data_IF_162503450448
#
_entry.id   IF_162503450448
#
_cell.length_a   1.000
_cell.length_b   1.000
_cell.length_c   1.000
_cell.angle_alpha   90.00
_cell.angle_beta   90.00
_cell.angle_gamma   90.00
#
_symmetry.space_group_name_H-M   'P 1'
#
loop_
_entity.id
_entity.type
_entity.pdbx_description
1 polymer ?
#
# COMPACT_ATOMS: atom_id res chain seq x y z
N UNK A 1 18.88 -13.74 59.85
CA UNK A 1 19.71 -13.04 58.73
C UNK A 1 19.67 -13.72 57.20
N UNK A 2 19.70 -15.21 57.29
CA UNK A 2 19.85 -16.12 55.85
C UNK A 2 18.62 -16.30 55.06
N UNK A 3 17.57 -15.51 55.60
CA UNK A 3 16.17 -15.77 54.93
C UNK A 3 16.61 -14.40 53.89
N UNK A 4 16.54 -13.54 54.41
CA UNK A 4 16.45 -12.18 53.37
C UNK A 4 17.56 -11.57 51.98
N UNK A 5 18.67 -12.71 52.65
CA UNK A 5 19.62 -13.05 51.38
C UNK A 5 19.19 -13.30 50.10
N UNK A 6 18.03 -14.77 50.14
CA UNK A 6 17.89 -15.50 49.45
C UNK A 6 16.60 -15.00 48.17
N UNK A 7 15.87 -14.02 49.24
CA UNK A 7 14.57 -13.33 48.41
C UNK A 7 15.08 -12.07 47.44
N UNK A 8 16.92 -11.87 47.70
CA UNK A 8 16.93 -10.48 47.18
C UNK A 8 17.83 -11.33 45.52
N UNK A 9 18.17 -12.66 46.00
CA UNK A 9 18.81 -13.13 44.82
C UNK A 9 17.55 -14.06 43.54
N UNK A 10 16.44 -14.33 44.33
CA UNK A 10 15.47 -14.56 43.55
C UNK A 10 15.16 -13.55 42.49
N UNK A 11 15.00 -12.28 43.00
CA UNK A 11 14.14 -10.94 42.57
C UNK A 11 15.25 -10.49 41.26
N UNK A 12 16.24 -10.88 41.68
CA UNK A 12 17.47 -10.36 40.49
C UNK A 12 18.13 -11.35 39.59
N UNK A 13 17.77 -12.47 39.81
CA UNK A 13 17.76 -13.26 38.42
C UNK A 13 16.41 -13.45 37.89
N UNK A 14 14.93 -12.23 38.14
CA UNK A 14 13.70 -12.44 37.25
C UNK A 14 13.79 -11.13 36.58
N UNK A 15 14.59 -10.39 37.06
CA UNK A 15 14.90 -8.73 36.96
C UNK A 15 15.74 -9.34 35.46
N UNK A 16 16.71 -10.35 34.79
CA UNK A 16 17.46 -10.75 33.90
C UNK A 16 16.87 -11.01 32.88
N UNK A 17 15.71 -11.63 32.45
CA UNK A 17 14.81 -12.19 31.67
C UNK A 17 13.75 -11.38 31.07
N UNK A 18 13.99 -10.16 31.24
CA UNK A 18 13.59 -9.30 29.99
C UNK A 18 14.67 -9.90 28.40
N UNK A 19 14.23 -11.14 28.25
CA UNK A 19 14.44 -11.44 27.05
C UNK A 19 13.24 -10.35 26.15
N UNK A 20 14.24 -9.72 24.81
CA UNK A 20 14.07 -9.24 23.70
C UNK A 20 13.79 -10.28 23.40
N UNK A 21 12.14 -10.42 22.86
CA UNK A 21 12.06 -11.48 21.81
C UNK A 21 12.18 -10.82 20.74
N UNK A 22 13.52 -11.66 20.04
CA UNK A 22 14.21 -11.45 19.09
C UNK A 22 13.12 -12.09 17.94
N UNK A 23 12.45 -11.64 17.08
CA UNK A 23 11.83 -11.87 15.92
C UNK A 23 12.46 -12.72 15.10
N UNK A 24 11.91 -13.83 15.28
CA UNK A 24 12.87 -15.11 14.66
C UNK A 24 13.57 -14.35 12.98
N UNK A 25 14.51 -14.71 12.75
CA UNK A 25 14.76 -14.19 11.50
C UNK A 25 14.25 -14.94 10.00
N UNK A 26 13.57 -13.86 8.78
CA UNK A 26 12.52 -14.72 7.89
C UNK A 26 13.88 -14.96 7.07
N UNK A 27 14.20 -16.67 6.64
CA UNK A 27 15.33 -16.87 5.90
C UNK A 27 14.32 -16.73 4.55
N UNK A 28 15.23 -16.43 3.38
CA UNK A 28 14.83 -16.67 2.50
C UNK A 28 15.91 -16.78 1.20
N UNK A 29 16.05 -17.60 -0.04
CA UNK A 29 16.68 -17.15 -1.19
C UNK A 29 16.17 -16.36 -2.17
N UNK A 30 17.35 -15.93 -3.01
CA UNK A 30 16.77 -15.13 -3.84
C UNK A 30 17.96 -15.17 -5.61
N UNK A 31 17.60 -15.05 -6.62
CA UNK A 31 18.28 -15.28 -7.83
C UNK A 31 17.65 -14.59 -9.10
N UNK A 32 18.28 -14.29 -9.88
CA UNK A 32 18.06 -13.65 -11.19
C UNK A 32 17.92 -14.62 -12.36
N UNK A 33 16.46 -14.66 -12.98
CA UNK A 33 16.29 -15.45 -14.47
C UNK A 33 17.37 -14.51 -15.58
N UNK A 34 17.74 -15.61 -16.19
CA UNK A 34 18.31 -15.07 -17.55
C UNK A 34 17.39 -14.38 -18.60
N UNK A 35 16.66 -14.32 -18.21
CA UNK A 35 15.58 -13.28 -18.77
C UNK A 35 15.30 -11.78 -18.00
N UNK A 36 15.64 -11.99 -16.77
CA UNK A 36 15.71 -11.03 -15.85
C UNK A 36 14.41 -10.72 -14.36
N UNK A 37 13.78 -11.53 -14.95
CA UNK A 37 12.97 -12.30 -13.95
C UNK A 37 13.68 -12.01 -11.94
N UNK A 38 13.25 -11.65 -11.73
CA UNK A 38 13.94 -11.88 -10.16
C UNK A 38 12.77 -12.84 -8.85
N UNK A 39 13.42 -13.68 -8.44
CA UNK A 39 13.20 -15.05 -7.93
C UNK A 39 13.31 -14.87 -6.59
N UNK A 40 12.28 -14.62 -5.52
CA UNK A 40 12.54 -15.03 -4.07
C UNK A 40 12.09 -15.83 -3.76
N UNK A 41 12.22 -17.19 -2.74
CA UNK A 41 11.86 -18.36 -2.43
C UNK A 41 12.31 -17.73 -0.94
N UNK A 42 10.82 -18.15 0.14
CA UNK A 42 10.84 -18.25 1.34
C UNK A 42 10.10 -19.68 1.89
N UNK A 43 11.33 -20.59 2.18
CA UNK A 43 10.85 -21.96 3.20
C UNK A 43 10.19 -22.15 4.47
N UNK A 44 8.90 -22.81 4.80
CA UNK A 44 8.30 -22.08 5.81
C UNK A 44 7.16 -23.53 5.88
N UNK A 45 7.85 -24.51 6.87
CA UNK A 45 6.59 -25.68 6.88
C UNK A 45 5.70 -25.68 7.94
N UNK A 46 5.82 -24.56 8.70
CA UNK A 46 4.55 -24.26 9.94
C UNK A 46 3.22 -24.42 9.43
N UNK A 47 2.61 -24.41 8.05
CA UNK A 47 1.24 -25.08 7.63
C UNK A 47 0.90 -25.45 6.21
N UNK A 48 0.39 -26.26 5.85
CA UNK A 48 0.56 -26.58 4.72
C UNK A 48 -0.10 -26.00 3.52
N UNK A 49 0.49 -24.92 3.50
CA UNK A 49 0.50 -23.67 2.17
C UNK A 49 1.07 -23.32 2.02
N UNK A 50 0.97 -22.90 0.39
CA UNK A 50 1.85 -21.77 -0.10
C UNK A 50 1.42 -19.99 -0.78
N UNK A 51 1.73 -19.48 -0.66
CA UNK A 51 1.57 -18.25 -1.29
C UNK A 51 2.76 -18.05 -2.33
N UNK A 52 2.40 -17.80 -4.03
CA UNK A 52 2.59 -17.48 -5.13
C UNK A 52 2.26 -16.08 -5.35
N UNK A 53 3.31 -15.35 -5.67
CA UNK A 53 2.60 -13.68 -6.10
C UNK A 53 4.05 -13.18 -7.00
N UNK A 54 3.07 -12.34 -8.17
CA UNK A 54 3.93 -11.48 -8.99
C UNK A 54 3.61 -10.06 -8.46
N UNK A 55 4.92 -9.12 -8.66
CA UNK A 55 4.64 -7.81 -8.59
C UNK A 55 5.00 -7.42 -9.44
N UNK A 56 4.58 -6.62 -10.51
CA UNK A 56 5.33 -5.59 -11.58
C UNK A 56 5.42 -4.73 -11.12
N UNK A 57 6.38 -3.79 -11.26
CA UNK A 57 6.85 -2.52 -10.99
C UNK A 57 6.22 -0.95 -11.70
N UNK A 58 4.80 -1.19 -12.07
CA UNK A 58 4.08 -0.50 -12.64
C UNK A 58 2.53 -0.77 -12.49
N UNK A 59 2.75 1.01 -12.33
CA UNK A 59 0.99 1.37 -11.54
C UNK A 59 0.46 2.69 -12.21
N UNK A 60 -0.35 3.78 -11.90
CA UNK A 60 -0.87 4.65 -12.59
C UNK A 60 0.03 5.62 -12.73
N UNK A 61 1.23 6.17 -11.91
CA UNK A 61 1.74 6.75 -12.37
C UNK A 61 2.47 6.69 -13.78
N UNK A 62 2.99 5.26 -14.58
CA UNK A 62 3.56 4.94 -15.79
C UNK A 62 2.35 5.31 -16.88
N UNK A 63 1.22 5.52 -16.17
CA UNK A 63 0.20 6.01 -17.26
C UNK A 63 0.25 7.40 -18.57
N UNK A 64 -0.17 7.00 -19.43
CA UNK A 64 0.13 8.54 -19.59
C UNK A 64 -1.42 9.53 -19.34
N UNK A 65 -1.15 10.85 -19.33
CA UNK A 65 -1.65 11.59 -18.41
C UNK A 65 -3.52 11.39 -19.29
N UNK A 66 -3.23 11.29 -20.26
CA UNK A 66 -4.35 11.40 -21.66
C UNK A 66 -5.01 9.89 -21.55
N UNK A 67 -4.56 8.56 -20.87
CA UNK A 67 -4.60 7.30 -20.82
C UNK A 67 -4.92 6.98 -19.29
N UNK A 68 -5.22 7.75 -18.61
CA UNK A 68 -5.13 7.07 -17.42
C UNK A 68 -6.29 6.02 -16.63
N UNK A 69 -5.89 5.16 -16.03
CA UNK A 69 -6.26 3.99 -15.57
C UNK A 69 -6.21 2.73 -16.33
N UNK A 70 -5.05 2.31 -17.04
CA UNK A 70 -4.60 1.51 -17.75
C UNK A 70 -3.90 0.33 -16.79
N UNK A 71 -3.14 0.73 -15.97
CA UNK A 71 -2.48 -0.04 -15.06
C UNK A 71 -3.78 -1.02 -13.99
N UNK A 72 -4.62 -0.02 -14.09
CA UNK A 72 -5.78 -1.63 -13.16
C UNK A 72 -6.90 -1.56 -13.72
N UNK A 73 -6.64 -1.44 -15.06
CA UNK A 73 -7.73 -2.04 -16.02
C UNK A 73 -6.80 -3.27 -16.61
N UNK A 74 -5.44 -3.37 -16.58
CA UNK A 74 -4.85 -4.24 -16.47
C UNK A 74 -5.07 -5.59 -15.30
N UNK A 75 -5.03 -5.12 -14.22
CA UNK A 75 -5.50 -5.52 -12.97
C UNK A 75 -6.46 -7.34 -13.03
N UNK A 76 -7.39 -6.44 -13.78
CA UNK A 76 -8.77 -7.06 -14.46
C UNK A 76 -8.46 -8.09 -15.50
N UNK A 77 -7.94 -6.90 -16.83
CA UNK A 77 -7.47 -8.13 -18.00
C UNK A 77 -6.91 -8.97 -17.90
N UNK A 78 -6.27 -9.01 -17.09
CA UNK A 78 -4.99 -10.31 -16.92
C UNK A 78 -5.37 -11.53 -16.27
N UNK A 79 -7.42 -11.63 -15.47
CA UNK A 79 -7.65 -12.42 -15.42
C UNK A 79 -8.97 -12.85 -16.58
N UNK A 80 -8.57 -12.38 -17.55
CA UNK A 80 -9.56 -12.96 -18.54
C UNK A 80 -9.45 -14.26 -19.48
N UNK A 81 -7.73 -14.77 -19.30
CA UNK A 81 -7.53 -15.94 -19.24
C UNK A 81 -6.15 -15.82 -19.86
N UNK A 82 -6.31 -17.31 -20.82
CA UNK A 82 -4.28 -16.87 -21.78
C UNK A 82 -5.09 -18.27 -22.82
N UNK A 83 -3.73 -17.96 -23.76
CA UNK A 83 -3.95 -19.01 -24.76
C UNK A 83 -4.22 -20.76 -24.09
N UNK A 84 -3.98 -20.93 -22.83
CA UNK A 84 -4.01 -22.16 -22.69
C UNK A 84 -5.08 -22.29 -21.51
N UNK A 85 -5.54 -21.10 -21.07
CA UNK A 85 -6.91 -21.27 -20.25
C UNK A 85 -8.26 -20.31 -20.98
N UNK A 86 -9.25 -20.86 -20.56
CA UNK A 86 -10.32 -20.81 -21.00
C UNK A 86 -10.99 -18.73 -19.96
N UNK A 87 -11.69 -18.36 -20.70
CA UNK A 87 -12.14 -16.87 -19.99
C UNK A 87 -13.39 -17.17 -18.77
N UNK A 88 -12.71 -16.81 -17.94
CA UNK A 88 -13.20 -16.57 -16.68
C UNK A 88 -13.06 -18.22 -15.75
N UNK A 89 -11.60 -18.59 -16.53
CA UNK A 89 -11.23 -20.50 -15.56
C UNK A 89 -10.57 -19.88 -14.50
N UNK A 90 -10.10 -18.89 -14.56
CA UNK A 90 -8.65 -18.37 -13.78
C UNK A 90 -8.99 -18.91 -12.38
N UNK A 91 -10.11 -17.88 -12.16
CA UNK A 91 -10.82 -17.56 -10.68
C UNK A 91 -11.04 -19.33 -10.27
N UNK A 92 -11.89 -20.06 -11.17
CA UNK A 92 -12.49 -21.11 -10.93
C UNK A 92 -11.02 -22.57 -10.85
N UNK A 93 -10.12 -22.40 -11.45
CA UNK A 93 -8.84 -23.41 -11.25
C UNK A 93 -8.37 -23.05 -9.56
N UNK A 94 -8.33 -22.13 -9.37
CA UNK A 94 -7.68 -21.30 -7.85
C UNK A 94 -8.69 -22.27 -6.76
N UNK A 95 -10.03 -21.86 -6.79
CA UNK A 95 -11.30 -22.33 -6.29
C UNK A 95 -11.12 -23.77 -5.90
N UNK A 96 -11.17 -24.38 -7.26
CA UNK A 96 -11.39 -26.07 -7.26
C UNK A 96 -9.85 -26.79 -6.63
N UNK A 97 -8.76 -25.70 -6.70
CA UNK A 97 -7.61 -25.81 -6.34
C UNK A 97 -7.70 -26.17 -4.40
N UNK A 98 -8.77 -25.82 -4.17
CA UNK A 98 -8.62 -25.25 -2.66
C UNK A 98 -8.04 -23.56 -2.23
N UNK A 99 -7.63 -22.97 -3.51
CA UNK A 99 -6.99 -21.90 -3.08
C UNK A 99 -8.27 -20.83 -3.00
N UNK A 100 -7.45 -19.32 -3.29
CA UNK A 100 -7.88 -18.20 -3.39
C UNK A 100 -7.09 -17.29 -3.78
N UNK A 101 -7.39 -16.55 -4.59
CA UNK A 101 -6.70 -15.15 -5.04
C UNK A 101 -7.23 -13.93 -5.47
N UNK A 102 -6.04 -12.60 -5.28
CA UNK A 102 -6.57 -11.38 -5.52
C UNK A 102 -5.44 -10.53 -6.23
N UNK A 103 -5.56 -9.35 -6.58
CA UNK A 103 -4.79 -8.46 -7.01
C UNK A 103 -5.10 -7.20 -6.51
N UNK A 104 -4.20 -6.23 -6.47
CA UNK A 104 -4.42 -4.60 -6.59
C UNK A 104 -3.28 -3.92 -7.46
N UNK A 105 -3.86 -2.69 -7.75
CA UNK A 105 -3.09 -2.23 -8.30
C UNK A 105 -2.99 -0.18 -6.96
N UNK A 106 -1.44 0.17 -7.34
CA UNK A 106 -1.26 1.37 -6.38
C UNK A 106 -0.68 2.23 -7.58
N UNK A 107 -0.73 3.46 -7.15
CA UNK A 107 0.24 4.26 -7.96
C UNK A 107 1.34 3.64 -8.58
N UNK A 108 2.24 2.66 -7.79
CA UNK A 108 3.61 2.30 -8.28
C UNK A 108 3.88 1.14 -9.11
N UNK A 109 2.83 -0.16 -8.57
CA UNK A 109 2.75 -1.28 -8.37
C UNK A 109 1.37 -1.69 -9.01
N UNK A 110 1.49 -3.24 -9.29
CA UNK A 110 0.45 -4.45 -10.29
C UNK A 110 0.71 -5.59 -9.56
N UNK A 111 -0.09 -5.93 -8.13
CA UNK A 111 0.29 -7.41 -7.64
C UNK A 111 -0.97 -8.47 -7.68
N UNK A 112 -0.43 -9.51 -8.28
CA UNK A 112 -1.12 -11.04 -8.40
C UNK A 112 -0.49 -11.66 -7.48
N UNK A 113 -1.45 -12.25 -6.29
CA UNK A 113 -1.17 -12.95 -5.65
C UNK A 113 -2.47 -14.34 -5.37
N UNK A 114 -1.61 -15.56 -4.92
CA UNK A 114 -2.53 -16.73 -4.97
C UNK A 114 -2.25 -17.51 -3.74
N UNK A 115 -2.86 -17.94 -2.68
CA UNK A 115 -2.76 -19.09 -1.70
C UNK A 115 -3.33 -20.34 -1.79
N UNK A 116 -2.60 -21.32 -1.85
CA UNK A 116 -2.86 -22.76 -1.86
C UNK A 116 -2.60 -23.47 -1.40
N UNK A 117 -3.24 -25.01 -0.76
CA UNK A 117 -2.52 -25.77 -0.24
C UNK A 117 -1.40 -26.14 -0.86
N UNK A 118 0.00 -26.80 -0.60
CA UNK A 118 1.28 -26.83 -1.08
C UNK A 118 1.14 -27.79 -2.00
N UNK A 119 0.50 -28.77 -1.81
CA UNK A 119 0.87 -29.93 -3.05
C UNK A 119 0.16 -28.77 -4.75
N UNK A 120 -0.09 -27.83 -4.73
CA UNK A 120 -1.04 -26.80 -5.64
C UNK A 120 0.58 -25.92 -6.33
N UNK A 121 1.45 -26.09 -5.45
CA UNK A 121 2.78 -25.13 -6.31
C UNK A 121 2.44 -25.13 -7.60
N UNK A 122 2.88 -26.12 -8.48
CA UNK A 122 2.52 -26.29 -9.82
C UNK A 122 2.44 -26.06 -10.14
N UNK A 123 0.97 -25.81 -9.90
CA UNK A 123 -0.45 -25.41 -10.74
C UNK A 123 -0.11 -24.00 -10.80
N UNK A 124 -0.08 -23.30 -9.68
CA UNK A 124 0.52 -21.68 -9.53
C UNK A 124 1.20 -21.35 -10.57
N UNK A 125 2.33 -21.64 -10.44
CA UNK A 125 3.81 -21.29 -11.26
C UNK A 125 2.90 -21.43 -12.65
N UNK A 126 2.43 -22.45 -13.06
CA UNK A 126 2.00 -22.50 -14.69
C UNK A 126 1.11 -21.36 -14.78
N UNK A 127 -0.01 -21.16 -13.54
CA UNK A 127 -1.16 -20.04 -14.32
C UNK A 127 0.28 -18.71 -14.12
N UNK A 128 0.75 -18.51 -13.19
CA UNK A 128 1.27 -16.93 -12.90
C UNK A 128 2.04 -16.82 -14.35
N UNK A 129 2.98 -17.86 -15.11
CA UNK A 129 3.38 -17.89 -15.99
C UNK A 129 3.09 -17.78 -17.21
N UNK A 130 1.37 -18.07 -17.52
CA UNK A 130 0.46 -18.13 -18.44
C UNK A 130 0.13 -16.17 -18.72
N UNK A 131 -0.39 -16.01 -16.92
CA UNK A 131 -0.47 -14.49 -17.12
C UNK A 131 0.47 -13.76 -17.88
N UNK A 132 1.75 -13.71 -17.35
CA UNK A 132 2.94 -12.99 -18.01
C UNK A 132 3.18 -12.98 -19.37
N UNK A 133 2.97 -14.22 -20.25
CA UNK A 133 3.15 -14.37 -21.49
C UNK A 133 2.20 -15.18 -22.66
N UNK A 134 1.08 -15.43 -21.70
CA UNK A 134 0.21 -16.00 -22.67
C UNK A 134 -0.93 -15.12 -22.54
N UNK A 135 -1.43 -14.18 -22.27
CA UNK A 135 -2.36 -13.15 -21.29
C UNK A 135 -3.23 -13.32 -22.94
N UNK A 136 -4.49 -13.82 -22.69
CA UNK A 136 -5.27 -13.32 -24.05
C UNK A 136 -6.52 -11.84 -23.92
N UNK A 137 -5.22 -10.93 -24.49
CA UNK A 137 -5.65 -9.31 -24.41
C UNK A 137 -6.81 -9.27 -25.82
N UNK A 138 -7.98 -9.77 -26.07
CA UNK A 138 -8.13 -9.49 -27.42
C UNK A 138 -9.66 -8.24 -26.93
N UNK A 139 -10.48 -8.25 -28.10
CA UNK A 139 -11.51 -7.49 -27.81
C UNK A 139 -12.76 -7.63 -27.36
N UNK A 140 -12.54 -9.13 -27.09
CA UNK A 140 -14.36 -9.07 -26.06
C UNK A 140 -13.88 -9.14 -24.62
N UNK A 141 -12.14 -9.36 -24.34
CA UNK A 141 -12.01 -9.45 -23.09
C UNK A 141 -11.78 -7.52 -22.68
N UNK A 142 -11.51 -6.82 -23.67
CA UNK A 142 -11.21 -5.37 -23.64
C UNK A 142 -13.03 -4.92 -23.38
N UNK A 143 -14.07 -5.29 -24.10
CA UNK A 143 -15.28 -4.59 -23.51
C UNK A 143 -15.86 -5.25 -22.68
N UNK A 144 -15.30 -6.25 -22.18
CA UNK A 144 -16.17 -7.48 -20.98
C UNK A 144 -15.29 -6.51 -19.87
N UNK A 145 -14.08 -6.26 -19.55
CA UNK A 145 -13.36 -4.93 -18.66
C UNK A 145 -14.04 -3.83 -18.52
N UNK A 146 -14.07 -3.28 -19.60
CA UNK A 146 -14.26 -1.81 -19.36
C UNK A 146 -15.71 -1.60 -18.92
N UNK A 147 -17.12 -2.42 -19.10
CA UNK A 147 -17.91 -3.02 -18.32
C UNK A 147 -17.81 -3.02 -16.65
N UNK A 148 -16.98 -3.70 -16.48
CA UNK A 148 -16.81 -3.94 -15.43
C UNK A 148 -16.09 -2.97 -14.31
N UNK A 149 -14.90 -2.71 -14.75
CA UNK A 149 -14.11 -1.39 -14.57
C UNK A 149 -15.15 -0.23 -14.17
N UNK A 150 -15.74 0.42 -14.91
CA UNK A 150 -16.76 1.46 -14.81
C UNK A 150 -17.79 1.44 -13.67
N UNK A 151 -18.23 0.19 -13.88
CA UNK A 151 -19.15 -0.60 -12.61
C UNK A 151 -18.38 -0.28 -11.34
N UNK A 152 -17.35 -0.78 -11.35
CA UNK A 152 -16.64 -0.55 -9.87
C UNK A 152 -15.90 0.62 -9.57
N UNK A 153 -15.87 1.40 -10.44
CA UNK A 153 -16.17 3.09 -10.38
C UNK A 153 -17.07 3.34 -9.72
N UNK A 154 -18.13 3.40 -10.66
CA UNK A 154 -19.30 3.60 -10.05
C UNK A 154 -19.62 3.30 -8.56
N UNK A 155 -19.14 1.71 -8.35
CA UNK A 155 -20.32 1.78 -6.93
C UNK A 155 -19.08 2.09 -5.76
N UNK A 156 -17.78 1.79 -6.19
CA UNK A 156 -17.02 2.34 -5.11
C UNK A 156 -16.32 3.84 -4.90
N UNK A 157 -16.68 4.61 -5.53
CA UNK A 157 -16.18 6.05 -5.81
C UNK A 157 -17.36 6.80 -6.14
N UNK A 158 -17.84 6.76 -6.91
CA UNK A 158 -19.39 7.46 -7.04
C UNK A 158 -20.71 7.55 -6.63
N UNK A 159 -20.80 6.44 -5.77
CA UNK A 159 -22.19 6.14 -5.86
C UNK A 159 -21.55 5.81 -3.44
N UNK A 160 -20.53 6.02 -3.36
CA UNK A 160 -20.36 5.62 -2.20
C UNK A 160 -19.89 6.64 -1.31
N UNK A 161 -20.70 7.39 -0.13
CA UNK A 161 -19.97 8.28 0.23
C UNK A 161 -18.41 8.89 0.85
N UNK A 162 -18.11 9.75 0.30
CA UNK A 162 -16.99 10.30 0.56
C UNK A 162 -15.85 9.07 -0.44
N UNK A 163 -16.58 8.42 -1.40
CA UNK A 163 -16.15 7.73 -2.25
C UNK A 163 -14.40 8.59 -3.02
N UNK A 164 -15.23 9.92 -3.49
CA UNK A 164 -14.05 10.56 -4.12
C UNK A 164 -12.68 11.35 -3.48
N UNK A 165 -12.94 11.36 -2.27
CA UNK A 165 -12.18 12.05 -0.92
C UNK A 165 -10.79 11.57 -2.01
N UNK A 166 -9.97 10.60 -1.87
CA UNK A 166 -8.97 9.86 -2.70
C UNK A 166 -8.34 10.83 -4.01
N UNK A 167 -9.55 10.99 -4.80
CA UNK A 167 -9.10 11.61 -6.13
C UNK A 167 -9.34 13.20 -5.71
N UNK A 168 -10.05 13.69 -5.36
CA UNK A 168 -10.04 14.99 -4.69
C UNK A 168 -8.29 15.01 -4.00
N UNK A 169 -7.87 14.38 -3.33
CA UNK A 169 -7.25 14.82 -2.97
C UNK A 169 -5.71 14.89 -4.19
N UNK A 170 -5.60 13.53 -4.51
CA UNK A 170 -4.44 13.52 -5.59
C UNK A 170 -4.28 14.55 -6.98
N UNK A 171 -5.45 15.05 -7.53
CA UNK A 171 -5.82 16.10 -8.36
C UNK A 171 -5.45 17.18 -7.60
N UNK A 172 -5.65 17.61 -6.56
CA UNK A 172 -5.12 18.79 -6.01
C UNK A 172 -3.98 18.96 -5.32
N UNK A 173 -3.26 17.86 -4.89
CA UNK A 173 -1.90 17.90 -4.47
C UNK A 173 -0.87 18.01 -5.13
N UNK A 174 -1.25 17.26 -6.54
CA UNK A 174 0.05 17.59 -7.43
C UNK A 174 -0.08 17.97 -8.62
N UNK A 175 0.24 18.89 -8.88
CA UNK A 175 0.60 19.69 -9.93
C UNK A 175 1.03 19.08 -11.33
N UNK A 176 2.14 18.57 -11.66
CA UNK A 176 2.95 17.81 -12.11
C UNK A 176 3.52 16.14 -11.97
N UNK A 177 3.56 15.97 -11.17
CA UNK A 177 3.82 14.85 -10.84
C UNK A 177 2.62 13.94 -11.31
N UNK A 178 2.84 12.73 -11.70
CA UNK A 178 1.46 11.45 -12.21
C UNK A 178 0.58 11.24 -11.09
N UNK A 179 1.48 11.10 -10.03
CA UNK A 179 0.61 11.00 -8.54
C UNK A 179 -0.90 11.80 -8.55
N UNK A 180 -1.18 12.95 -9.76
CA UNK A 180 -2.04 13.58 -9.33
C UNK A 180 -3.55 12.49 -9.82
N UNK A 181 -3.78 11.69 -10.26
CA UNK A 181 -4.60 10.40 -10.77
C UNK A 181 -4.31 9.76 -9.90
N UNK A 182 -5.20 9.04 -9.78
CA UNK A 182 -5.70 7.73 -9.03
C UNK A 182 -5.51 6.37 -9.94
N UNK A 183 -5.37 4.91 -9.06
CA UNK A 183 -5.20 4.08 -10.26
C UNK A 183 -6.72 3.50 -11.10
N UNK A 184 -7.70 4.38 -10.41
CA UNK A 184 -8.75 3.64 -11.15
C UNK A 184 -9.29 4.62 -12.26
N UNK A 185 -8.47 6.45 -12.70
CA UNK A 185 -8.17 6.63 -13.62
C UNK A 185 -9.65 6.98 -13.95
N UNK A 186 -10.06 7.53 -15.23
CA UNK A 186 -10.91 8.39 -15.98
C UNK A 186 -11.72 6.95 -17.08
N UNK A 187 -13.64 7.11 -16.98
CA UNK A 187 -13.59 6.09 -17.64
C UNK A 187 -13.90 6.77 -19.16
N UNK A 188 -13.74 7.73 -19.27
CA UNK A 188 -13.54 8.41 -20.53
C UNK A 188 -12.22 7.88 -21.45
N UNK A 189 -11.19 7.74 -21.19
CA UNK A 189 -10.24 7.01 -21.58
C UNK A 189 -10.28 6.23 -21.46
N UNK A 190 -10.68 5.36 -20.58
CA UNK A 190 -10.89 3.46 -20.73
C UNK A 190 -11.68 3.41 -22.07
N UNK A 191 -12.65 4.15 -22.61
CA UNK A 191 -13.36 4.49 -23.58
C UNK A 191 -12.88 4.20 -24.62
N UNK A 192 -12.34 5.28 -24.93
CA UNK A 192 -11.58 6.00 -26.08
C UNK A 192 -10.20 5.46 -26.51
N UNK A 193 -9.76 4.20 -25.29
CA UNK A 193 -8.52 3.47 -26.05
C UNK A 193 -8.64 2.51 -26.61
N UNK A 194 -7.92 1.92 -27.39
CA UNK A 194 -8.21 1.31 -28.77
C UNK A 194 -7.03 -0.01 -27.75
N UNK A 195 -7.72 -1.44 -28.73
CA UNK A 195 -6.79 -2.38 -28.48
C UNK A 195 -5.39 -2.57 -28.37
N UNK A 196 -4.58 -1.69 -29.64
CA UNK A 196 -3.31 -1.93 -29.96
C UNK A 196 -2.53 -0.79 -28.59
N UNK A 197 -3.19 0.60 -28.22
CA UNK A 197 -2.90 0.96 -26.75
C UNK A 197 -2.57 0.27 -25.97
N UNK A 198 -3.59 -0.65 -25.50
CA UNK A 198 -3.69 -1.49 -24.23
C UNK A 198 -2.35 -2.84 -24.58
N UNK A 199 -2.28 -3.16 -25.80
CA UNK A 199 -1.22 -4.06 -26.10
C UNK A 199 -0.01 -3.66 -26.00
N UNK A 200 0.78 -2.40 -26.70
CA UNK A 200 1.12 -1.68 -26.06
C UNK A 200 2.28 -1.51 -24.25
N UNK A 201 1.23 -1.14 -23.81
CA UNK A 201 1.12 -0.85 -22.34
C UNK A 201 1.85 -2.13 -21.93
N UNK A 202 1.01 -3.68 -22.10
CA UNK A 202 1.21 -4.76 -21.44
C UNK A 202 3.02 -5.40 -22.00
N UNK A 203 3.16 -5.19 -23.46
CA UNK A 203 4.33 -5.41 -23.93
C UNK A 203 5.27 -4.24 -23.22
N UNK A 204 5.29 -3.37 -22.71
CA UNK A 204 6.18 -2.40 -22.08
C UNK A 204 6.05 -2.95 -20.42
N UNK A 205 4.81 -3.48 -20.09
CA UNK A 205 5.34 -3.67 -18.31
C UNK A 205 5.32 -4.83 -18.29
N UNK A 206 4.61 -5.76 -18.56
CA UNK A 206 4.53 -6.51 -18.21
C UNK A 206 5.28 -7.90 -18.51
N UNK A 207 6.81 -7.18 -18.12
CA UNK A 207 7.95 -8.44 -18.82
C UNK A 207 8.83 -8.86 -17.56
N UNK A 208 9.29 -9.98 -18.13
CA UNK A 208 9.91 -11.06 -16.89
C UNK A 208 10.94 -9.47 -16.39
N UNK A 209 11.74 -8.47 -16.29
CA UNK A 209 12.88 -7.88 -16.01
C UNK A 209 12.05 -6.41 -15.54
N UNK A 210 10.69 -6.90 -15.13
CA UNK A 210 10.16 -5.75 -15.00
C UNK A 210 9.16 -6.35 -13.48
N UNK A 211 8.94 -7.58 -12.89
CA UNK A 211 8.61 -8.61 -12.19
C UNK A 211 9.85 -8.63 -11.11
N UNK A 212 8.93 -9.37 -10.28
CA UNK A 212 9.45 -10.02 -8.90
C UNK A 212 8.59 -11.34 -8.60
N UNK A 213 9.09 -12.33 -8.87
CA UNK A 213 7.88 -13.71 -8.72
C UNK A 213 8.71 -14.22 -7.20
N UNK A 214 7.52 -14.30 -5.94
CA UNK A 214 8.13 -14.63 -4.65
C UNK A 214 6.79 -15.13 -4.39
N UNK A 215 7.98 -16.84 -3.62
CA UNK A 215 6.88 -18.01 -3.63
C UNK A 215 7.33 -17.92 -2.03
N UNK A 216 6.16 -18.21 -0.82
CA UNK A 216 6.91 -18.67 0.26
C UNK A 216 5.56 -19.06 0.89
N UNK A 217 5.86 -20.09 1.69
CA UNK A 217 5.19 -21.25 2.77
C UNK A 217 6.07 -22.62 2.47
N UNK A 218 5.25 -23.58 2.71
CA UNK A 218 5.25 -25.24 2.48
C UNK A 218 6.34 -25.51 1.13
N UNK A 219 7.08 -25.03 0.57
CA UNK A 219 7.95 -25.72 -0.53
C UNK A 219 9.27 -26.17 0.23
N UNK A 220 9.64 -27.19 -1.27
CA UNK A 220 10.81 -27.45 -1.27
C UNK A 220 11.60 -26.80 -2.39
N UNK A 221 13.07 -25.99 -1.56
CA UNK A 221 13.41 -24.56 -2.88
C UNK A 221 13.76 -25.58 -3.96
N UNK A 222 14.36 -26.67 -4.24
CA UNK A 222 15.20 -27.16 -5.16
C UNK A 222 14.21 -27.46 -6.86
N UNK A 223 13.07 -28.25 -5.66
CA UNK A 223 12.09 -28.72 -6.74
C UNK A 223 11.21 -27.31 -7.23
N UNK A 224 10.91 -26.11 -6.32
CA UNK A 224 10.74 -24.99 -6.22
C UNK A 224 11.44 -24.37 -8.14
N UNK A 225 12.40 -24.12 -7.95
CA UNK A 225 13.92 -24.11 -8.28
C UNK A 225 13.54 -24.22 -10.01
N UNK A 226 13.27 -25.83 -10.07
CA UNK A 226 13.29 -26.63 -11.49
C UNK A 226 11.68 -26.00 -12.43
N UNK A 227 10.84 -26.18 -11.28
CA UNK A 227 9.55 -25.27 -11.63
C UNK A 227 9.21 -24.04 -12.01
N UNK A 228 10.26 -22.58 -10.90
CA UNK A 228 9.83 -21.53 -11.49
C UNK A 228 11.00 -22.04 -12.98
N UNK A 229 12.05 -22.67 -13.49
CA UNK A 229 12.74 -22.74 -14.63
C UNK A 229 11.94 -23.14 -15.85
N UNK A 230 11.21 -24.23 -15.55
CA UNK A 230 10.35 -24.84 -16.56
C UNK A 230 9.07 -23.91 -17.22
N UNK A 231 8.79 -22.71 -16.26
CA UNK A 231 7.50 -22.32 -16.52
C UNK A 231 8.16 -20.77 -17.02
N UNK A 232 9.04 -20.43 -16.60
CA UNK A 232 9.24 -18.67 -16.39
C UNK A 232 10.57 -18.84 -17.69
N UNK A 233 11.37 -19.54 -17.44
CA UNK A 233 12.88 -19.80 -17.93
C UNK A 233 12.84 -19.35 -19.37
N UNK A 234 11.40 -19.71 -20.31
CA UNK A 234 11.61 -19.81 -21.65
C UNK A 234 10.73 -18.60 -22.20
N UNK A 235 10.48 -16.97 -20.54
CA UNK A 235 9.86 -15.88 -21.50
C UNK A 235 10.43 -15.18 -21.98
N UNK A 236 10.67 -14.78 -22.88
CA UNK A 236 11.98 -13.98 -23.44
C UNK A 236 11.56 -12.23 -22.78
N UNK A 237 12.99 -11.81 -22.69
CA UNK A 237 12.84 -10.20 -22.36
C UNK A 237 11.47 -9.27 -22.78
N UNK A 238 11.39 -8.19 -22.17
CA UNK A 238 10.48 -7.20 -23.20
C UNK A 238 11.67 -6.76 -24.40
N UNK A 239 10.61 -5.88 -25.36
CA UNK A 239 11.70 -5.77 -26.75
C UNK A 239 11.78 -3.94 -26.19
N UNK A 240 11.05 -3.32 -25.00
CA UNK A 240 11.49 -2.16 -24.94
C UNK A 240 11.83 -1.33 -23.69
N UNK A 241 12.87 -0.19 -23.73
CA UNK A 241 13.48 0.26 -22.73
C UNK A 241 12.26 0.08 -21.31
N UNK A 242 12.08 -0.25 -20.27
CA UNK A 242 10.88 0.19 -19.89
C UNK A 242 11.07 1.85 -18.93
N UNK A 243 9.58 2.59 -19.56
CA UNK A 243 10.09 4.02 -19.21
C UNK A 243 9.50 4.40 -17.30
N UNK A 244 10.22 5.35 -17.03
CA UNK A 244 10.13 5.70 -15.60
C UNK A 244 9.76 7.08 -15.40
N UNK A 245 8.51 7.26 -14.89
CA UNK A 245 8.72 9.44 -14.96
C UNK A 245 9.79 9.66 -14.28
N UNK A 246 9.96 10.96 -14.47
CA UNK A 246 10.65 11.84 -14.83
C UNK A 246 10.46 13.09 -13.90
N UNK A 247 8.96 13.29 -13.75
CA UNK A 247 8.44 14.41 -13.14
C UNK A 247 8.47 14.78 -11.95
N UNK A 248 9.23 15.87 -11.44
CA UNK A 248 9.06 16.10 -9.82
C UNK A 248 7.92 17.10 -9.67
N UNK A 249 7.41 16.75 -8.85
CA UNK A 249 6.20 18.04 -7.97
C UNK A 249 6.71 19.51 -7.69
N UNK A 250 6.69 20.00 -7.63
CA UNK A 250 7.10 21.79 -6.87
C UNK A 250 6.82 21.70 -5.68
N UNK A 251 7.93 22.10 -4.93
CA UNK A 251 7.65 22.50 -3.68
C UNK A 251 6.65 23.22 -3.62
N UNK A 252 5.68 22.90 -2.62
CA UNK A 252 4.22 23.88 -2.41
C UNK A 252 5.02 24.77 -1.26
N UNK A 253 4.53 26.14 -1.27
CA UNK A 253 4.54 27.72 -1.18
C UNK A 253 3.92 28.01 0.05
N UNK A 254 2.91 27.66 0.01
CA UNK A 254 1.25 28.30 0.14
C UNK A 254 0.25 27.06 0.21
N UNK A 255 -0.56 27.47 1.39
CA UNK A 255 -1.86 26.78 1.42
C UNK A 255 -3.03 26.42 0.49
N UNK A 256 -3.08 25.54 0.32
CA UNK A 256 -3.88 25.49 -0.84
C UNK A 256 -5.21 24.71 -0.35
N UNK A 257 -6.64 25.12 -1.30
CA UNK A 257 -7.69 25.00 -0.41
C UNK A 257 -9.09 24.74 -1.56
N UNK A 258 -9.80 23.73 -0.83
CA UNK A 258 -10.45 23.37 -2.57
C UNK A 258 -12.03 22.98 -1.50
N UNK A 259 -13.05 23.24 -2.07
CA UNK A 259 -14.24 22.99 -1.92
C UNK A 259 -14.78 21.99 -2.80
N UNK A 260 -15.16 20.71 -2.48
CA UNK A 260 -16.06 19.87 -3.04
C UNK A 260 -17.25 19.73 -2.73
N UNK A 261 -17.87 19.53 -3.28
CA UNK A 261 -19.38 18.75 -3.15
C UNK A 261 -20.00 17.45 -3.69
N UNK A 262 -20.48 16.78 -2.93
CA UNK A 262 -20.87 15.29 -3.41
C UNK A 262 -22.51 14.99 -2.35
N UNK A 263 -22.74 14.27 -2.80
CA UNK A 263 -23.93 13.50 -2.07
C UNK A 263 -23.59 12.81 -0.86
N UNK A 264 -22.96 13.47 0.22
CA UNK A 264 -22.66 13.12 1.45
C UNK A 264 -23.90 13.93 2.36
N UNK A 265 -24.14 13.17 3.79
CA UNK A 265 -24.99 14.17 5.09
C UNK A 265 -24.11 14.98 5.72
N UNK A 266 -22.99 14.71 5.95
CA UNK A 266 -22.15 15.66 6.78
C UNK A 266 -21.07 16.27 6.15
N UNK A 267 -20.55 17.32 6.40
CA UNK A 267 -19.21 17.47 6.20
C UNK A 267 -18.12 16.71 6.29
N UNK A 268 -16.79 16.40 5.48
CA UNK A 268 -15.55 16.23 6.14
C UNK A 268 -14.25 16.93 5.89
N UNK A 269 -13.69 16.89 6.59
CA UNK A 269 -12.35 17.87 6.18
C UNK A 269 -11.30 17.10 5.80
N UNK A 270 -10.10 17.10 5.29
CA UNK A 270 -8.67 16.67 4.54
C UNK A 270 -7.76 17.69 4.76
N UNK A 271 -6.82 17.37 5.92
CA UNK A 271 -5.80 17.58 5.57
C UNK A 271 -4.78 16.71 4.90
N UNK A 272 -4.38 17.35 3.87
CA UNK A 272 -3.29 16.66 3.34
C UNK A 272 -1.82 17.10 2.98
N UNK A 273 -0.74 16.87 3.57
CA UNK A 273 0.76 16.88 3.39
C UNK A 273 1.74 16.11 2.64
N UNK A 274 2.03 17.41 1.93
CA UNK A 274 3.45 16.35 1.07
C UNK A 274 4.43 15.78 1.76
N UNK A 275 4.67 14.52 2.03
CA UNK A 275 5.83 13.90 2.51
C UNK A 275 6.86 13.32 1.79
N UNK A 276 8.14 13.45 1.89
CA UNK A 276 9.14 12.67 1.50
C UNK A 276 8.41 10.82 1.27
N UNK A 277 9.51 10.28 -0.14
CA UNK A 277 8.81 8.98 -0.70
C UNK A 277 9.51 7.76 0.88
N UNK A 278 8.98 6.94 0.16
CA UNK A 278 8.93 5.71 1.35
C UNK A 278 10.48 5.30 1.98
N UNK A 279 11.35 5.68 0.54
CA UNK A 279 12.88 5.54 0.98
C UNK A 279 13.81 6.04 2.46
N UNK A 280 13.23 7.21 2.31
CA UNK A 280 13.29 8.13 3.21
C UNK A 280 13.41 8.10 4.33
N UNK A 281 14.36 8.45 5.56
CA UNK A 281 14.49 8.18 6.82
C UNK A 281 13.05 8.74 7.64
N UNK A 282 13.08 9.96 7.28
CA UNK A 282 11.49 10.91 7.82
C UNK A 282 10.12 10.04 7.66
N UNK A 283 10.14 9.18 6.60
CA UNK A 283 9.13 8.47 6.23
C UNK A 283 8.80 7.97 7.01
N UNK A 284 9.38 6.81 8.01
CA UNK A 284 9.43 6.51 9.57
C UNK A 284 8.59 7.05 10.38
N UNK A 285 9.40 8.07 10.94
CA UNK A 285 8.75 8.71 11.81
C UNK A 285 7.32 9.71 11.33
N UNK A 286 7.41 9.79 10.06
CA UNK A 286 5.49 10.19 9.63
C UNK A 286 4.63 9.00 10.22
N UNK A 287 5.10 7.54 9.83
CA UNK A 287 3.96 6.44 9.86
C UNK A 287 3.51 6.80 11.51
N UNK A 288 4.92 6.74 11.79
CA UNK A 288 4.50 6.96 13.81
C UNK A 288 4.03 8.14 14.22
N UNK A 289 3.91 9.07 13.05
CA UNK A 289 2.97 10.55 14.10
C UNK A 289 1.58 9.96 13.34
N UNK A 290 1.35 9.70 12.16
CA UNK A 290 0.10 9.04 11.63
C UNK A 290 -0.59 8.12 12.96
N UNK A 291 0.08 7.66 13.17
CA UNK A 291 -0.35 6.03 14.31
C UNK A 291 -0.87 6.92 15.40
N UNK A 292 0.34 7.69 16.12
CA UNK A 292 -0.34 8.70 17.31
C UNK A 292 -1.67 9.48 17.24
N UNK A 293 -1.50 10.20 16.13
CA UNK A 293 -2.58 11.04 15.64
C UNK A 293 -3.99 10.15 16.00
N UNK A 294 -3.92 8.89 15.14
CA UNK A 294 -5.24 8.29 14.47
C UNK A 294 -5.50 6.70 14.71
N UNK A 295 -4.44 5.94 15.69
CA UNK A 295 -4.46 4.73 15.76
C UNK A 295 -5.13 4.24 16.88
N UNK A 296 -6.45 3.87 17.18
CA UNK A 296 -7.32 3.18 18.52
C UNK A 296 -7.59 4.17 19.01
N UNK A 297 -8.43 3.52 20.05
CA UNK A 297 -9.02 4.46 21.19
C UNK A 297 -8.65 5.45 21.79
N UNK A 298 -7.44 5.50 22.08
CA UNK A 298 -6.61 6.44 22.89
C UNK A 298 -5.96 7.14 21.77
N UNK A 299 -5.64 7.40 20.53
CA UNK A 299 -4.97 7.82 19.78
C UNK A 299 -5.41 9.70 19.93
N UNK A 300 -4.46 10.16 19.65
CA UNK A 300 -4.88 12.09 20.25
C UNK A 300 -6.44 12.54 19.28
N UNK A 301 -6.57 12.56 18.10
CA UNK A 301 -7.74 12.73 17.18
C UNK A 301 -8.79 12.33 17.69
N UNK A 302 -9.09 10.72 18.27
CA UNK A 302 -10.27 10.35 18.91
C UNK A 302 -10.46 10.79 20.37
N UNK A 303 -9.30 10.93 21.45
CA UNK A 303 -9.43 11.35 22.42
C UNK A 303 -10.05 12.84 22.67
N UNK A 304 -9.45 13.84 21.58
CA UNK A 304 -9.32 14.81 21.95
C UNK A 304 -10.87 15.46 20.87
N UNK A 305 -11.05 14.90 19.64
CA UNK A 305 -11.95 15.42 18.66
C UNK A 305 -13.37 14.90 18.66
N UNK A 306 -12.81 13.36 19.29
CA UNK A 306 -14.30 12.62 18.81
C UNK A 306 -15.02 12.88 20.35
N UNK A 307 -13.85 12.01 21.39
CA UNK A 307 -14.42 11.54 22.56
C UNK A 307 -14.70 12.95 23.91
N UNK A 308 -13.97 13.71 23.74
CA UNK A 308 -14.47 15.03 24.19
C UNK A 308 -14.51 16.44 24.09
N UNK A 309 -14.66 16.66 22.58
CA UNK A 309 -14.91 18.04 21.61
C UNK A 309 -16.33 17.13 20.91
N UNK A 310 -16.62 16.30 20.92
CA UNK A 310 -17.86 15.70 20.17
C UNK A 310 -17.73 16.13 18.63
N UNK A 311 -16.80 16.50 18.00
CA UNK A 311 -16.43 17.18 16.50
C UNK A 311 -16.78 16.78 15.73
N UNK A 312 -16.45 15.52 15.87
CA UNK A 312 -15.63 14.20 14.54
C UNK A 312 -16.93 13.06 15.09
N UNK A 313 -17.49 12.28 14.17
CA UNK A 313 -18.03 11.57 14.28
C UNK A 313 -16.91 10.21 13.85
N UNK A 314 -16.05 10.69 12.83
CA UNK A 314 -14.92 9.60 12.82
C UNK A 314 -13.99 10.74 12.49
N UNK A 315 -12.24 10.16 13.21
CA UNK A 315 -10.75 10.69 11.91
C UNK A 315 -9.96 9.37 11.83
N UNK A 316 -9.36 9.96 10.87
CA UNK A 316 -8.30 9.26 10.25
C UNK A 316 -7.37 10.07 10.22
N UNK A 317 -5.59 9.25 10.18
CA UNK A 317 -5.17 9.35 9.70
C UNK A 317 -3.60 8.56 8.89
N UNK A 318 -3.39 8.66 7.50
CA UNK A 318 -2.23 7.66 7.10
C UNK A 318 -1.27 8.41 6.39
N UNK A 319 -0.37 7.55 5.85
CA UNK A 319 0.48 7.92 5.19
C UNK A 319 1.02 7.18 4.19
N UNK A 320 0.32 7.26 2.76
CA UNK A 320 0.76 6.79 1.74
C UNK A 320 2.12 5.84 1.31
N UNK A 321 2.43 4.61 1.24
CA UNK A 321 3.74 4.15 0.66
C UNK A 321 3.88 4.85 -0.79
N UNK A 322 4.73 5.21 -0.70
CA UNK A 322 4.95 5.51 -2.41
C UNK A 322 6.66 6.38 -2.63
N UNK A 323 6.95 5.21 -3.55
CA UNK A 323 8.34 4.92 -4.33
C UNK A 323 8.74 6.72 -4.50
N UNK A 324 8.26 7.72 -4.84
CA UNK A 324 8.35 9.08 -4.83
C UNK A 324 7.71 9.55 -4.06
N UNK A 325 7.85 11.42 -4.34
CA UNK A 325 7.26 11.97 -2.31
C UNK A 325 5.74 11.76 -3.07
N UNK A 326 5.10 11.64 -1.50
CA UNK A 326 3.60 11.45 -1.62
C UNK A 326 2.79 12.34 -0.79
N UNK A 327 1.51 11.92 -0.04
CA UNK A 327 1.03 12.79 0.90
C UNK A 327 0.88 11.96 2.07
N UNK A 328 0.91 12.38 3.23
CA UNK A 328 0.16 11.90 4.19
C UNK A 328 -0.81 13.02 4.54
N UNK A 329 -2.34 11.98 4.56
CA UNK A 329 -3.49 12.44 5.01
C UNK A 329 -3.90 12.51 6.62
N UNK A 330 -4.58 13.64 6.91
CA UNK A 330 -5.42 13.42 7.73
C UNK A 330 -6.73 13.93 7.63
N UNK A 331 -7.93 12.98 8.28
CA UNK A 331 -9.64 13.53 7.82
C UNK A 331 -10.26 13.25 9.25
N UNK A 332 -11.06 14.09 9.47
CA UNK A 332 -12.58 13.88 10.04
C UNK A 332 -13.86 14.15 9.26
N UNK A 333 -15.15 13.24 9.67
CA UNK A 333 -16.49 13.65 9.17
C UNK A 333 -16.54 14.00 10.65
N UNK A 334 -17.20 15.40 10.37
CA UNK A 334 -17.95 16.26 11.18
C UNK A 334 -18.96 15.85 12.28
N UNK A 335 -19.16 15.86 13.34
CA UNK A 335 -20.22 15.87 13.92
C UNK A 335 -21.59 16.84 13.54
N UNK A 336 -23.15 16.30 13.84
CA UNK A 336 -24.21 16.84 13.40
C UNK A 336 -23.63 18.59 13.77
N UNK A 337 -24.04 19.52 13.02
CA UNK A 337 -23.87 20.72 13.57
C UNK A 337 -22.69 21.42 13.84
N UNK A 338 -21.48 20.82 13.45
CA UNK A 338 -20.25 21.18 13.41
C UNK A 338 -19.78 21.59 12.18
N UNK A 339 -19.52 22.94 12.08
CA UNK A 339 -18.72 23.89 10.95
C UNK A 339 -17.53 22.77 10.11
N UNK A 340 -17.26 22.84 9.22
CA UNK A 340 -15.45 21.93 8.97
C UNK A 340 -14.56 23.24 9.40
N UNK A 341 -14.63 24.55 9.81
CA UNK A 341 -13.81 25.54 10.03
C UNK A 341 -13.61 25.09 12.01
N UNK A 342 -14.50 24.45 12.51
CA UNK A 342 -14.45 24.08 13.89
C UNK A 342 -13.81 22.38 14.01
N UNK A 343 -14.06 21.96 13.00
CA UNK A 343 -13.09 20.57 12.84
C UNK A 343 -12.18 20.91 12.44
N UNK A 344 -11.67 21.87 11.49
CA UNK A 344 -10.07 21.81 11.26
C UNK A 344 -9.61 22.35 12.27
N UNK A 345 -9.96 23.26 12.94
CA UNK A 345 -9.40 23.85 14.22
C UNK A 345 -9.06 22.99 15.16
N UNK A 346 -9.82 21.94 15.22
CA UNK A 346 -9.62 20.90 16.13
C UNK A 346 -8.42 20.07 16.08
N UNK A 347 -8.37 19.63 14.84
CA UNK A 347 -7.14 18.96 14.10
C UNK A 347 -6.23 19.48 13.98
N UNK A 348 -5.97 21.00 13.51
CA UNK A 348 -5.09 21.74 13.94
C UNK A 348 -4.94 21.82 14.99
N UNK A 349 -5.40 21.69 15.97
CA UNK A 349 -4.50 21.96 17.51
C UNK A 349 -4.31 21.00 18.21
N UNK A 350 -4.35 19.77 17.41
CA UNK A 350 -3.86 18.52 17.73
C UNK A 350 -2.66 18.33 16.93
N UNK A 351 -2.12 18.50 15.69
CA UNK A 351 -1.17 18.98 14.80
C UNK A 351 -0.21 19.97 15.65
N UNK A 352 -0.73 20.73 15.79
CA UNK A 352 0.40 21.96 16.55
C UNK A 352 1.23 21.29 17.65
N UNK A 353 0.61 20.63 18.55
CA UNK A 353 0.65 20.06 20.02
C UNK A 353 1.53 18.78 19.60
N UNK A 354 1.73 18.30 18.51
CA UNK A 354 3.05 17.73 17.85
C UNK A 354 4.43 18.39 17.52
N UNK A 355 3.95 19.48 16.73
CA UNK A 355 4.84 20.21 16.26
C UNK A 355 5.89 21.21 17.20
N UNK A 356 5.10 21.39 18.13
CA UNK A 356 5.38 22.39 19.48
C UNK A 356 6.30 21.33 20.63
N UNK A 357 5.54 20.32 21.00
CA UNK A 357 6.17 19.39 22.21
C UNK A 357 6.74 18.18 21.63
N UNK A 358 7.35 17.60 22.44
CA UNK A 358 7.87 16.27 22.36
C UNK A 358 6.51 15.15 23.23
N UNK A 359 6.48 14.71 22.51
CA UNK A 359 5.45 12.99 23.26
C UNK A 359 5.65 12.89 24.16
N UNK A 360 4.84 12.16 25.09
CA UNK A 360 5.44 11.42 26.55
C UNK A 360 6.38 10.41 26.38
N UNK A 361 6.77 9.76 27.24
CA UNK A 361 7.29 8.48 26.97
C UNK A 361 6.42 7.33 27.12
N UNK A 362 5.09 7.50 27.44
CA UNK A 362 4.49 6.43 27.49
C UNK A 362 3.41 6.20 25.91
N UNK A 363 3.39 7.49 25.10
CA UNK A 363 3.23 7.72 23.95
C UNK A 363 3.73 6.99 23.18
N UNK A 364 4.82 7.44 23.40
CA UNK A 364 6.47 7.11 22.59
C UNK A 364 6.36 5.41 23.08
N UNK A 365 6.53 4.96 23.79
CA UNK A 365 6.81 3.56 23.69
C UNK A 365 5.61 2.69 23.66
N UNK A 366 4.25 3.33 23.68
CA UNK A 366 2.71 2.90 22.57
C UNK A 366 3.15 2.51 21.41
N UNK A 367 3.82 3.89 20.51
CA UNK A 367 4.18 3.73 19.40
C UNK A 367 5.06 2.30 19.07
N UNK A 368 5.94 2.40 19.79
CA UNK A 368 7.02 1.41 19.26
C UNK A 368 6.54 -0.27 19.33
N UNK A 369 5.66 -0.34 20.16
CA UNK A 369 5.23 -1.57 20.57
C UNK A 369 4.16 -1.83 19.74
N UNK A 370 3.34 -0.93 19.42
CA UNK A 370 2.02 -0.54 17.99
C UNK A 370 2.95 -1.27 16.73
N UNK A 371 4.23 -0.26 15.80
CA UNK A 371 4.25 -0.72 15.22
C UNK A 371 5.16 -2.34 14.86
N UNK A 372 6.19 -2.22 16.10
CA UNK A 372 6.70 -3.81 16.47
C UNK A 372 5.40 -5.03 16.32
N UNK A 373 4.30 -4.61 17.41
CA UNK A 373 3.31 -5.82 17.14
C UNK A 373 2.64 -5.81 15.52
N UNK A 374 2.33 -4.60 14.69
CA UNK A 374 1.98 -4.71 13.12
C UNK A 374 3.17 -5.05 12.39
N UNK A 375 4.09 -5.14 12.46
CA UNK A 375 5.33 -5.59 11.64
C UNK A 375 5.08 -7.13 12.29
N UNK A 376 5.53 -7.51 13.29
CA UNK A 376 5.18 -9.46 13.70
C UNK A 376 4.02 -9.75 13.23
N UNK A 377 2.25 -8.79 13.00
CA UNK A 377 1.04 -9.82 12.53
C UNK A 377 1.36 -9.60 10.93
N UNK A 378 2.43 -8.33 10.25
CA UNK A 378 2.07 -8.96 8.92
C UNK A 378 3.05 -9.87 9.04
N UNK A 379 3.98 -10.14 9.23
CA UNK A 379 4.92 -10.98 8.56
C UNK A 379 4.22 -12.74 9.16
N UNK A 380 3.38 -13.03 10.08
CA UNK A 380 2.62 -13.95 10.85
C UNK A 380 1.91 -14.74 9.61
N UNK A 381 1.78 -14.80 8.30
CA UNK A 381 0.89 -15.45 7.50
C UNK A 381 1.96 -15.71 6.15
N UNK A 382 1.96 -16.38 5.52
CA UNK A 382 3.02 -16.38 4.07
C UNK A 382 2.61 -14.98 3.01
N UNK A 383 1.36 -15.24 2.96
CA UNK A 383 1.06 -14.15 1.96
C UNK A 383 1.56 -12.82 2.50
N UNK A 384 1.89 -12.60 3.72
CA UNK A 384 2.00 -11.02 4.29
C UNK A 384 3.88 -10.95 4.09
N UNK A 385 4.59 -11.83 4.24
CA UNK A 385 6.06 -12.51 4.22
C UNK A 385 6.11 -12.07 2.75
N UNK A 386 5.58 -12.88 1.83
CA UNK A 386 5.67 -12.66 0.20
C UNK A 386 5.42 -11.17 -0.12
N UNK A 387 4.22 -10.77 0.11
CA UNK A 387 4.10 -9.03 -0.23
C UNK A 387 5.19 -8.05 0.22
N UNK A 388 5.60 -8.66 1.39
CA UNK A 388 6.97 -7.64 2.30
C UNK A 388 8.28 -7.91 1.43
N UNK A 389 8.49 -9.47 1.14
CA UNK A 389 10.02 -9.16 -0.17
C UNK A 389 9.41 -8.72 -1.06
N UNK A 390 7.97 -8.66 -1.75
CA UNK A 390 8.28 -8.04 -2.88
C UNK A 390 8.43 -6.95 -3.00
N UNK A 391 7.67 -6.34 -2.11
CA UNK A 391 7.56 -4.61 -1.61
C UNK A 391 9.54 -4.26 -2.12
N UNK A 392 9.62 -4.95 -0.54
CA UNK A 392 11.09 -4.75 -0.22
C UNK A 392 11.95 -4.55 -1.69
N UNK A 393 12.32 -5.65 -2.19
CA UNK A 393 12.92 -5.84 -3.60
C UNK A 393 12.47 -5.30 -4.59
N UNK A 394 11.30 -4.55 -4.95
CA UNK A 394 10.80 -4.07 -6.30
C UNK A 394 11.19 -2.61 -5.79
N UNK A 395 11.03 -1.79 -5.14
CA UNK A 395 10.97 -0.56 -4.60
C UNK A 395 12.95 0.14 -3.27
N UNK A 396 13.22 -0.87 -2.79
CA UNK A 396 14.22 -0.91 -1.82
C UNK A 396 15.65 -1.38 -2.94
N UNK A 397 15.17 -2.90 -3.55
CA UNK A 397 16.76 -3.46 -4.09
C UNK A 397 17.31 -4.17 -2.62
N UNK A 398 16.61 -4.35 -1.52
CA UNK A 398 17.12 -5.01 -0.60
C UNK A 398 16.18 -5.96 0.33
N UNK A 399 15.95 -6.64 -0.34
CA UNK A 399 15.13 -7.85 0.70
C UNK A 399 15.18 -8.32 2.15
N UNK A 400 16.17 -7.63 2.42
CA UNK A 400 16.66 -7.69 3.80
C UNK A 400 16.21 -7.51 4.66
N UNK A 401 15.31 -6.37 4.42
CA UNK A 401 14.41 -4.56 4.82
C UNK A 401 13.35 -6.46 5.77
N UNK A 402 13.29 -7.02 5.43
CA UNK A 402 12.10 -8.02 6.15
C UNK A 402 12.62 -7.98 7.54
N UNK A 403 13.86 -8.27 7.97
CA UNK A 403 14.51 -8.32 8.73
C UNK A 403 15.25 -7.44 9.38
N UNK A 404 15.29 -6.43 9.34
CA UNK A 404 15.79 -4.81 9.60
C UNK A 404 15.16 -3.75 9.65
N UNK A 405 13.56 -3.73 8.93
CA UNK A 405 12.81 -2.90 9.08
C UNK A 405 12.42 -2.33 10.45
N UNK A 406 12.23 -3.33 11.36
CA UNK A 406 11.93 -2.91 12.42
C UNK A 406 12.98 -2.05 13.87
N UNK A 407 13.57 -2.26 12.98
CA UNK A 407 15.35 -1.22 13.75
C UNK A 407 15.38 -0.18 13.39
N UNK A 408 14.64 0.29 12.16
CA UNK A 408 14.34 1.62 11.85
C UNK A 408 13.19 2.21 12.45
N UNK A 409 12.26 2.10 12.69
CA UNK A 409 11.25 1.98 13.90
C UNK A 409 12.24 2.59 15.20
N UNK A 410 12.21 1.66 15.59
CA UNK A 410 13.23 1.57 16.87
C UNK A 410 14.07 2.75 17.20
N UNK A 411 14.62 3.12 15.98
CA UNK A 411 15.88 4.43 16.24
C UNK A 411 15.39 5.82 15.98
N UNK A 412 13.77 6.01 15.52
CA UNK A 412 13.15 6.98 15.62
C UNK A 412 12.73 7.41 17.20
N UNK A 413 13.76 8.39 17.12
CA UNK A 413 13.32 9.26 18.55
C UNK A 413 12.16 10.45 18.52
N UNK A 414 12.11 10.41 19.96
CA UNK A 414 10.66 11.88 20.29
C UNK A 414 11.41 13.17 19.84
N UNK A 415 12.60 13.52 19.78
CA UNK A 415 13.15 14.37 18.94
C UNK A 415 12.68 14.61 17.82
N UNK A 416 13.08 13.46 17.07
CA UNK A 416 13.00 12.84 15.68
C UNK A 416 11.61 13.46 15.11
N UNK A 417 10.07 12.81 15.82
CA UNK A 417 8.94 12.96 15.74
C UNK A 417 8.44 14.16 15.80
N UNK A 418 8.78 15.07 16.92
CA UNK A 418 8.81 16.72 17.03
C UNK A 418 9.45 17.32 15.61
N UNK A 419 10.74 16.70 14.82
CA UNK A 419 11.12 17.62 14.21
C UNK A 419 10.77 17.19 12.58
N UNK A 420 10.24 16.10 12.11
CA UNK A 420 9.50 15.73 11.30
C UNK A 420 8.68 16.56 11.12
N UNK A 421 7.34 16.31 11.97
CA UNK A 421 5.87 16.93 12.49
C UNK A 421 6.30 18.59 11.75
N UNK A 422 7.33 19.22 12.64
CA UNK A 422 7.54 20.73 12.39
C UNK A 422 8.12 20.62 10.85
N UNK A 423 8.55 19.58 10.06
CA UNK A 423 9.04 19.90 8.83
C UNK A 423 7.56 19.69 7.64
N UNK A 424 7.26 18.92 8.21
CA UNK A 424 6.35 18.82 7.10
C UNK A 424 4.46 18.93 7.02
N UNK A 425 4.16 19.15 8.63
CA UNK A 425 2.44 19.58 8.94
C UNK A 425 2.63 21.02 8.95
N UNK A 426 3.13 21.60 8.14
CA UNK A 426 3.04 23.01 8.20
C UNK A 426 2.03 23.66 7.23
N UNK A 427 1.26 24.68 7.62
CA UNK A 427 0.27 25.36 6.52
C UNK A 427 0.48 25.49 4.90
N UNK A 428 2.06 26.07 5.11
CA UNK A 428 2.60 26.15 3.79
C UNK A 428 2.78 24.75 3.22
N UNK A 429 2.61 23.52 3.35
CA UNK A 429 3.11 22.11 2.78
C UNK A 429 1.82 21.57 2.79
N UNK A 430 0.22 22.11 2.95
CA UNK A 430 -0.78 21.52 2.92
C UNK A 430 -1.88 21.58 1.76
N UNK A 431 -2.86 20.98 1.73
CA UNK A 431 -3.83 21.10 0.31
C UNK A 431 -5.12 20.45 2.08
N UNK A 432 -5.94 21.87 1.80
CA UNK A 432 -7.36 21.53 3.04
C UNK A 432 -8.06 21.20 1.85
N UNK A 433 -8.67 20.01 2.06
CA UNK A 433 -10.42 20.13 1.09
C UNK A 433 -11.59 19.72 2.10
N UNK A 434 -12.20 20.67 1.72
CA UNK A 434 -13.26 20.73 2.22
C UNK A 434 -14.46 19.66 1.67
N UNK A 435 -15.25 18.71 1.99
CA UNK A 435 -15.78 17.53 1.34
C UNK A 435 -17.26 17.83 1.84
N UNK A 436 -18.21 18.31 1.27
CA UNK A 436 -19.51 19.12 1.45
C UNK A 436 -20.93 18.23 0.97
N UNK A 437 -21.93 18.45 1.83
CA UNK A 437 -23.04 18.29 1.40
C UNK A 437 -23.15 18.94 -0.30
N UNK A 438 -23.77 18.14 -1.17
CA UNK A 438 -24.57 19.52 -1.88
C UNK A 438 -25.27 20.43 -1.60
N UNK A 439 -26.04 20.15 -0.46
CA UNK A 439 -26.84 20.85 -0.50
C UNK A 439 -26.66 21.95 0.14
N UNK A 440 -25.08 21.94 0.85
CA UNK A 440 -24.23 23.47 1.16
C UNK A 440 -23.71 24.36 -0.35
N UNK A 441 -24.07 23.71 -1.75
CA UNK A 441 -23.40 23.93 -2.53
C UNK A 441 -24.08 25.41 -2.72
N UNK A 442 -23.65 26.81 -2.93
CA UNK A 442 -24.42 28.14 -3.14
C UNK A 442 -24.39 28.11 -4.47
N UNK A 443 -25.73 28.44 -4.83
CA UNK A 443 -26.34 28.26 -6.17
C UNK A 443 -25.78 29.61 -6.99
#
# INVERSE_FOLDING_TARGET
MKLKALSIAVFAMLASAASQAQTAKINFTEYDLPNGLHVILHEDHSTPIVTTAVMYHVGSKNEDPQRTGFAHFFEHLLFEGSDNMGRGEYMKIIQAAGGQLNANTSQDRTYYYQTVPSNQLELTLWMESERMHYAKIDTIGLETQRKVVKEEKKQRYDNTPYGQLLNVVFENAFTTHPYRWSPIGKAQYIDEAKLSEFMDFYRTFYVPENAVLVIGGDINVAQTKEWVNKYFGGIPKGGKAIPRPTEVEPVQTAEKRVNFYDNVQLPAVILAYHVPPMKDNDYYAIQLLTQLLSQGKSSRFQKAIVDQQEKALAVGAFALQNEDPGVAMMFGIANSGVSPQDLETAMDAEVEKVMKNEISDEEYQKLINQAESDFVSQNQRSAGVVNNLATYYTFFKNTNLINTELEKYRSITKADLKRVAAKYFTKNNRLVVYYLPKSMEKK
#
